data_IF_759071380652
#
_entry.id   IF_759071380652
#
_cell.length_a   1.000
_cell.length_b   1.000
_cell.length_c   1.000
_cell.angle_alpha   90.00
_cell.angle_beta   90.00
_cell.angle_gamma   90.00
#
_symmetry.space_group_name_H-M   'P 1'
#
loop_
_entity.id
_entity.type
_entity.pdbx_description
1 polymer ?
#
# COMPACT_ATOMS: atom_id res chain seq x y z
N UNK A 1 10.22 13.07 -22.21
CA UNK A 1 11.18 12.38 -20.55
C UNK A 1 10.28 12.97 -19.22
N UNK A 2 9.14 13.50 -19.55
CA UNK A 2 8.45 14.50 -18.01
C UNK A 2 7.63 12.80 -17.71
N UNK A 3 7.21 12.29 -18.50
CA UNK A 3 6.16 11.18 -17.88
C UNK A 3 6.81 9.83 -17.30
N UNK A 4 8.22 10.00 -17.53
CA UNK A 4 8.64 8.90 -16.44
C UNK A 4 9.64 9.58 -15.42
N UNK A 5 9.68 10.68 -15.12
CA UNK A 5 10.28 11.41 -13.90
C UNK A 5 9.18 11.43 -12.83
N UNK A 6 7.74 11.66 -13.07
CA UNK A 6 7.10 11.75 -12.65
C UNK A 6 6.37 10.87 -11.91
N UNK A 7 6.53 9.44 -12.51
CA UNK A 7 6.11 7.80 -12.07
C UNK A 7 7.27 7.62 -10.95
N UNK A 8 8.48 7.93 -11.23
CA UNK A 8 9.42 7.45 -10.20
C UNK A 8 9.31 7.99 -8.91
N UNK A 9 9.46 9.60 -8.96
CA UNK A 9 9.09 10.09 -7.83
C UNK A 9 7.75 9.48 -7.12
N UNK A 10 6.47 9.27 -7.43
CA UNK A 10 5.65 8.58 -7.10
C UNK A 10 6.42 7.00 -6.23
N UNK A 11 7.04 6.52 -7.33
CA UNK A 11 7.01 4.84 -7.11
C UNK A 11 8.83 4.47 -6.00
N UNK A 12 8.64 6.14 -5.45
CA UNK A 12 9.53 6.21 -4.75
C UNK A 12 9.51 6.58 -3.30
N UNK A 13 9.11 7.88 -3.43
CA UNK A 13 8.48 9.06 -2.13
C UNK A 13 7.75 7.52 -1.34
N UNK A 14 6.55 6.80 -1.83
CA UNK A 14 5.27 6.72 -0.95
C UNK A 14 6.14 5.24 -0.60
N UNK A 15 6.83 4.80 -1.38
CA UNK A 15 7.61 3.36 -0.34
C UNK A 15 8.55 3.83 0.85
N UNK A 16 8.66 5.00 0.54
CA UNK A 16 10.15 5.33 1.81
C UNK A 16 9.28 5.96 2.93
N UNK A 17 8.27 6.40 2.51
CA UNK A 17 7.57 7.06 3.51
C UNK A 17 6.97 6.14 4.00
N UNK A 18 6.42 4.74 3.87
CA UNK A 18 5.76 3.94 4.26
C UNK A 18 6.95 3.09 5.17
N UNK A 19 7.81 2.86 4.83
CA UNK A 19 9.01 2.51 5.72
C UNK A 19 8.95 2.98 6.97
N UNK A 20 9.04 4.67 6.22
CA UNK A 20 9.26 5.54 7.55
C UNK A 20 8.31 5.67 8.63
N UNK A 21 6.94 5.52 8.34
CA UNK A 21 6.23 5.70 8.98
C UNK A 21 5.75 4.21 9.75
N UNK A 22 5.96 2.98 9.13
CA UNK A 22 6.05 1.92 10.21
C UNK A 22 7.43 2.28 11.40
N UNK A 23 8.44 2.47 10.89
CA UNK A 23 9.42 2.71 11.72
C UNK A 23 9.10 3.37 12.65
N UNK A 24 8.34 5.11 12.54
CA UNK A 24 8.18 5.62 13.30
C UNK A 24 7.01 5.59 14.33
N UNK A 25 6.19 4.41 13.58
CA UNK A 25 5.06 4.00 14.36
C UNK A 25 6.49 2.78 15.95
N UNK A 26 7.08 2.17 15.87
CA UNK A 26 7.73 1.16 16.58
C UNK A 26 8.84 1.95 17.21
N UNK A 27 9.22 3.35 16.79
CA UNK A 27 10.42 4.24 17.40
C UNK A 27 9.53 5.47 17.66
N UNK A 28 8.48 5.99 18.42
CA UNK A 28 7.88 7.40 18.76
C UNK A 28 8.96 8.15 19.15
N UNK A 29 10.41 7.84 20.05
CA UNK A 29 10.92 8.54 20.17
C UNK A 29 12.16 9.16 19.70
N UNK A 30 11.87 8.65 18.06
CA UNK A 30 13.04 9.44 17.36
C UNK A 30 11.90 10.92 16.68
N UNK A 31 10.69 10.74 17.08
CA UNK A 31 9.89 11.85 16.76
C UNK A 31 10.26 13.14 17.62
N UNK A 32 10.34 14.51 17.08
CA UNK A 32 10.85 15.70 17.72
C UNK A 32 9.43 16.09 18.75
N UNK A 33 9.38 15.89 19.89
CA UNK A 33 8.40 16.28 21.17
C UNK A 33 7.99 17.41 21.31
N UNK A 34 9.36 18.00 21.29
CA UNK A 34 9.27 19.78 21.90
C UNK A 34 10.51 20.47 21.17
N UNK A 35 9.19 21.82 20.48
CA UNK A 35 9.55 22.77 19.82
C UNK A 35 9.65 24.21 20.71
N UNK A 36 11.10 24.79 19.92
CA UNK A 36 10.99 26.29 20.46
C UNK A 36 10.23 27.14 19.58
N UNK A 37 9.75 28.25 20.41
CA UNK A 37 8.47 29.03 19.88
C UNK A 37 9.32 30.16 18.89
N UNK A 38 9.68 29.77 18.42
CA UNK A 38 10.03 31.06 17.70
C UNK A 38 9.26 31.03 16.87
N UNK A 39 8.33 32.12 15.59
CA UNK A 39 7.09 32.02 14.80
C UNK A 39 7.62 31.96 13.37
N UNK A 40 8.88 31.84 13.24
CA UNK A 40 9.53 31.04 11.73
C UNK A 40 9.67 29.26 11.96
N UNK A 41 10.49 29.34 12.93
CA UNK A 41 9.85 27.47 13.46
C UNK A 41 8.75 26.79 13.79
N UNK A 42 7.90 27.81 14.19
CA UNK A 42 6.39 27.29 14.12
C UNK A 42 5.78 26.98 12.74
N UNK A 43 5.97 27.98 11.64
CA UNK A 43 5.72 28.17 10.44
C UNK A 43 6.38 26.37 9.79
N UNK A 44 7.26 26.56 9.74
CA UNK A 44 8.41 25.66 9.38
C UNK A 44 7.71 23.89 9.65
N UNK A 45 7.71 24.19 11.07
CA UNK A 45 6.99 22.74 12.09
C UNK A 45 5.59 22.25 11.37
N UNK A 46 4.53 23.52 10.81
CA UNK A 46 3.29 22.95 10.76
C UNK A 46 3.53 23.05 8.88
N UNK A 47 4.27 23.61 8.13
CA UNK A 47 4.56 22.92 7.20
C UNK A 47 4.79 21.51 6.48
N UNK A 48 5.62 21.24 7.42
CA UNK A 48 6.29 19.93 7.56
C UNK A 48 5.20 18.82 7.59
N UNK A 49 4.37 19.10 9.06
CA UNK A 49 3.25 18.39 9.18
C UNK A 49 1.79 18.44 7.98
N UNK A 50 1.82 19.34 7.27
CA UNK A 50 1.23 19.45 6.12
C UNK A 50 1.29 18.46 5.40
N UNK A 51 2.84 18.25 4.86
CA UNK A 51 4.08 17.34 3.85
C UNK A 51 3.34 16.18 4.85
N UNK A 52 3.58 15.60 5.73
CA UNK A 52 3.39 14.38 6.77
C UNK A 52 1.98 14.05 6.60
N UNK A 53 0.94 14.82 6.82
CA UNK A 53 -0.86 14.26 6.74
C UNK A 53 -1.11 14.14 4.78
N UNK A 54 -0.36 15.17 4.18
CA UNK A 54 -0.92 14.57 2.66
C UNK A 54 -0.40 13.69 2.23
N UNK A 55 1.51 13.21 2.69
CA UNK A 55 1.46 11.66 2.27
C UNK A 55 0.76 10.78 2.90
N UNK A 56 0.62 10.60 3.73
CA UNK A 56 -0.44 9.70 5.29
C UNK A 56 -1.97 9.77 4.12
N UNK A 57 -2.39 10.96 3.53
CA UNK A 57 -3.65 10.92 2.76
C UNK A 57 -3.19 10.18 1.55
N UNK A 58 -2.71 10.30 0.75
CA UNK A 58 -1.90 9.31 -0.36
C UNK A 58 -1.54 8.08 -0.02
N UNK A 59 -0.95 7.72 1.36
CA UNK A 59 -1.04 6.30 1.77
C UNK A 59 -2.29 5.55 2.17
N UNK A 60 -3.01 6.05 2.11
CA UNK A 60 -4.05 5.50 2.68
C UNK A 60 -5.31 5.82 1.81
N UNK A 61 -5.53 6.23 0.81
CA UNK A 61 -6.24 6.11 -0.32
C UNK A 61 -5.61 4.59 -1.10
N UNK A 62 -4.09 4.64 -1.20
CA UNK A 62 -3.04 3.69 -2.09
C UNK A 62 -3.85 2.19 -1.11
N UNK A 63 -3.84 2.26 0.23
CA UNK A 63 -4.23 1.00 1.00
C UNK A 63 -5.55 0.79 0.71
N UNK A 64 -6.48 1.51 0.31
CA UNK A 64 -7.96 1.77 0.33
C UNK A 64 -8.24 1.03 -1.02
N UNK A 65 -6.90 1.32 -2.18
CA UNK A 65 -7.70 0.10 -3.67
C UNK A 65 -6.62 -0.95 -3.11
N UNK A 66 -5.56 -1.40 -2.63
CA UNK A 66 -4.87 -2.11 -2.16
C UNK A 66 -6.13 -3.67 -1.57
N UNK A 67 -6.32 -2.82 -0.15
CA UNK A 67 -7.58 -3.27 0.33
C UNK A 67 -8.86 -4.30 -0.65
N UNK A 68 -9.20 -3.29 -1.14
CA UNK A 68 -10.55 -3.47 -2.11
C UNK A 68 -10.12 -4.56 -3.15
N UNK A 69 -8.75 -4.50 -3.72
CA UNK A 69 -8.27 -5.79 -4.58
C UNK A 69 -8.51 -7.02 -4.20
N UNK A 70 -7.63 -7.24 -2.90
CA UNK A 70 -7.01 -8.64 -2.01
C UNK A 70 -8.74 -9.06 -1.66
N UNK A 71 -9.64 -8.28 -1.01
CA UNK A 71 -10.47 -8.48 -0.54
C UNK A 71 -11.48 -9.13 -1.75
N UNK A 72 -11.26 -8.49 -2.69
CA UNK A 72 -12.15 -9.05 -4.36
C UNK A 72 -11.55 -9.94 -4.70
N UNK A 73 -10.65 -10.60 -4.66
CA UNK A 73 -9.72 -11.60 -5.23
C UNK A 73 -10.71 -12.99 -4.72
N UNK A 74 -10.70 -13.05 -3.26
CA UNK A 74 -11.58 -14.37 -3.90
C UNK A 74 -12.89 -15.01 -4.52
N UNK A 75 -13.57 -13.34 -4.27
CA UNK A 75 -14.91 -13.54 -5.50
C UNK A 75 -14.64 -13.75 -6.85
N UNK A 76 -13.40 -13.19 -6.84
CA UNK A 76 -13.18 -12.82 -8.21
C UNK A 76 -13.03 -14.44 -8.93
N UNK A 77 -12.34 -14.92 -8.27
CA UNK A 77 -11.33 -16.12 -8.81
C UNK A 77 -12.95 -17.43 -8.35
N UNK A 78 -13.65 -16.95 -7.60
CA UNK A 78 -14.73 -18.48 -7.46
C UNK A 78 -15.40 -18.03 -8.59
N UNK A 79 -15.99 -17.04 -9.11
CA UNK A 79 -16.61 -16.64 -10.47
C UNK A 79 -16.38 -17.24 -12.01
N UNK A 80 -14.61 -16.99 -11.65
CA UNK A 80 -13.55 -17.57 -12.67
C UNK A 80 -13.71 -19.24 -13.02
N UNK A 81 -13.71 -20.04 -11.52
CA UNK A 81 -13.80 -21.14 -11.43
C UNK A 81 -15.11 -21.85 -11.81
N UNK A 82 -16.13 -20.91 -11.71
CA UNK A 82 -17.61 -21.59 -11.96
C UNK A 82 -17.79 -20.85 -13.79
N UNK A 83 -16.78 -20.42 -14.40
CA UNK A 83 -16.65 -20.10 -15.78
C UNK A 83 -16.30 -21.04 -16.54
N UNK A 84 -15.31 -21.74 -15.98
CA UNK A 84 -14.20 -22.96 -16.19
C UNK A 84 -14.91 -24.03 -16.28
N UNK A 85 -15.99 -24.28 -15.73
CA UNK A 85 -16.45 -25.87 -15.95
C UNK A 85 -17.87 -25.60 -16.79
N UNK A 86 -17.94 -24.43 -16.67
CA UNK A 86 -19.12 -24.18 -17.88
C UNK A 86 -18.83 -23.90 -19.45
N UNK A 87 -19.74 -23.22 -20.63
CA UNK A 87 -18.67 -23.86 -21.85
C UNK A 87 -17.68 -22.09 -22.31
N UNK A 88 -16.86 -22.77 -22.80
CA UNK A 88 -15.70 -22.01 -22.72
C UNK A 88 -16.00 -20.79 -22.93
N UNK A 89 -15.41 -20.02 -22.39
CA UNK A 89 -15.67 -18.28 -22.37
C UNK A 89 -13.89 -17.81 -22.59
N UNK A 90 -14.22 -16.74 -22.99
CA UNK A 90 -12.61 -16.26 -23.15
C UNK A 90 -12.21 -15.65 -21.93
N UNK A 91 -11.30 -16.23 -21.35
CA UNK A 91 -10.21 -15.35 -19.86
C UNK A 91 -9.06 -14.69 -20.29
N UNK A 92 -9.10 -13.47 -19.52
CA UNK A 92 -7.77 -12.75 -19.51
C UNK A 92 -7.20 -13.25 -18.51
N UNK A 93 -6.02 -14.18 -18.83
CA UNK A 93 -4.71 -14.51 -18.38
C UNK A 93 -4.12 -13.47 -17.27
N UNK A 94 -4.00 -12.30 -17.73
CA UNK A 94 -3.27 -11.21 -17.13
C UNK A 94 -4.01 -10.97 -15.64
N UNK A 95 -5.72 -10.52 -15.96
CA UNK A 95 -6.44 -10.16 -14.93
C UNK A 95 -6.66 -12.05 -13.76
N UNK A 96 -6.84 -12.67 -14.87
CA UNK A 96 -6.58 -13.91 -13.58
C UNK A 96 -5.09 -14.00 -12.50
N UNK A 97 -4.08 -13.47 -13.61
CA UNK A 97 -2.39 -13.75 -12.60
C UNK A 97 -2.72 -12.80 -11.23
N UNK A 98 -3.18 -11.56 -11.87
CA UNK A 98 -3.39 -10.04 -11.22
C UNK A 98 -4.18 -10.11 -9.40
N UNK A 99 -4.98 -11.37 -9.99
CA UNK A 99 -6.51 -11.24 -8.69
C UNK A 99 -5.13 -12.62 -8.17
N UNK A 100 -5.26 -14.33 -9.13
CA UNK A 100 -4.34 -15.21 -7.76
C UNK A 100 -2.97 -14.43 -6.95
N UNK A 101 -2.73 -13.63 -7.45
CA UNK A 101 -1.30 -12.90 -6.79
C UNK A 101 -2.15 -11.99 -5.80
N UNK A 102 -2.88 -11.37 -5.60
CA UNK A 102 -4.00 -10.76 -4.66
C UNK A 102 -4.56 -11.64 -3.59
N UNK A 103 -4.68 -13.07 -4.05
CA UNK A 103 -4.92 -13.73 -3.33
C UNK A 103 -3.97 -14.46 -2.40
N UNK A 104 -3.02 -15.02 -3.11
CA UNK A 104 -2.38 -15.59 -2.36
C UNK A 104 -1.33 -14.40 -0.91
N UNK A 105 -1.52 -12.89 -1.35
CA UNK A 105 -1.17 -11.93 -0.87
C UNK A 105 -2.09 -11.70 0.40
N UNK A 106 -2.93 -12.24 0.59
CA UNK A 106 -4.71 -12.16 1.34
C UNK A 106 -4.27 -13.03 2.33
N UNK A 107 -3.95 -14.14 1.93
CA UNK A 107 -3.44 -15.27 2.74
C UNK A 107 -2.72 -15.38 3.32
N UNK A 108 -1.45 -14.77 2.70
CA UNK A 108 0.04 -14.03 3.96
C UNK A 108 -0.01 -13.46 4.73
N UNK A 109 -0.87 -12.71 4.42
CA UNK A 109 -1.16 -11.18 5.71
C UNK A 109 -2.39 -11.75 6.53
N UNK A 110 -3.36 -12.79 6.24
CA UNK A 110 -4.01 -13.09 7.11
C UNK A 110 -3.47 -14.04 7.77
N UNK A 111 -2.70 -14.77 7.71
CA UNK A 111 -1.31 -15.92 8.38
C UNK A 111 -0.42 -15.08 9.20
N UNK A 112 -0.05 -13.80 8.73
CA UNK A 112 0.91 -13.15 9.33
C UNK A 112 -0.43 -12.33 10.76
N UNK A 113 -1.21 -11.90 9.91
CA UNK A 113 -2.07 -11.46 11.60
C UNK A 113 -2.77 -12.07 12.38
N UNK A 114 -2.96 -13.30 12.52
CA UNK A 114 -3.05 -14.65 13.45
C UNK A 114 -1.93 -14.62 13.97
N UNK A 115 -0.65 -14.67 13.79
CA UNK A 115 0.74 -14.86 14.82
C UNK A 115 1.11 -13.39 14.72
N UNK A 116 1.41 -12.77 14.64
CA UNK A 116 1.83 -11.22 14.89
C UNK A 116 0.99 -10.27 13.95
N UNK A 117 0.14 -10.14 14.50
CA UNK A 117 -0.57 -8.93 14.10
C UNK A 117 0.17 -7.28 13.38
N UNK A 118 0.82 -6.59 14.33
CA UNK A 118 1.75 -5.72 14.10
C UNK A 118 2.46 -5.74 12.81
N UNK A 119 3.19 -6.94 12.71
CA UNK A 119 4.01 -7.28 11.48
C UNK A 119 3.13 -7.60 10.44
N UNK A 120 2.15 -7.89 10.42
CA UNK A 120 0.77 -7.76 9.41
C UNK A 120 0.49 -6.84 9.02
N UNK A 121 -0.12 -5.84 9.75
CA UNK A 121 -0.03 -4.27 9.60
C UNK A 121 1.05 -3.33 8.79
N UNK A 122 2.40 -3.89 9.46
CA UNK A 122 3.46 -2.91 8.63
C UNK A 122 3.65 -3.42 7.27
N UNK A 123 3.93 -4.77 6.86
CA UNK A 123 3.38 -5.44 5.96
C UNK A 123 2.96 -4.50 4.68
N UNK A 124 1.65 -4.60 5.64
CA UNK A 124 0.17 -4.30 4.54
C UNK A 124 0.66 -2.57 4.53
N UNK A 125 0.98 -1.54 5.27
CA UNK A 125 1.58 -0.75 4.94
C UNK A 125 2.26 -0.28 3.99
N UNK A 126 3.63 -0.89 4.26
CA UNK A 126 4.53 -1.38 3.00
C UNK A 126 4.58 -1.72 1.74
N UNK A 127 3.12 -2.66 1.62
CA UNK A 127 2.43 -3.09 0.39
C UNK A 127 2.02 -2.00 -0.23
N UNK A 128 1.02 -1.08 0.48
CA UNK A 128 0.22 -0.33 0.14
C UNK A 128 1.12 1.12 -0.57
N UNK A 129 2.57 0.86 0.54
CA UNK A 129 3.28 2.37 -0.26
C UNK A 129 3.99 1.85 -1.83
N UNK A 130 3.83 0.81 -1.54
CA UNK A 130 4.19 -0.38 -2.88
C UNK A 130 3.23 -0.44 -4.00
N UNK A 131 2.69 -0.03 -3.69
CA UNK A 131 1.19 -0.44 -4.70
C UNK A 131 1.61 -0.42 -6.31
N UNK A 132 1.81 0.86 -6.38
CA UNK A 132 2.14 0.67 -8.10
C UNK A 132 3.34 -0.51 -8.60
N UNK A 133 4.02 -0.37 -8.14
CA UNK A 133 5.10 -1.36 -8.23
C UNK A 133 4.82 -3.09 -8.31
N UNK A 134 3.86 -3.18 -7.01
CA UNK A 134 3.13 -4.32 -7.14
C UNK A 134 2.35 -4.72 -8.40
N UNK A 135 1.31 -3.99 -8.82
CA UNK A 135 0.75 -3.78 -9.37
C UNK A 135 1.48 -4.46 -11.21
N UNK A 136 2.75 -3.96 -11.20
CA UNK A 136 3.44 -3.94 -12.81
C UNK A 136 4.55 -5.46 -12.18
N UNK A 137 4.01 -5.78 -11.62
CA UNK A 137 5.29 -7.20 -10.99
C UNK A 137 3.77 -8.57 -11.55
N UNK A 138 2.58 -7.85 -11.18
CA UNK A 138 1.30 -8.88 -10.86
C UNK A 138 0.56 -8.98 -12.50
N UNK A 139 0.45 -7.84 -13.50
CA UNK A 139 0.71 -7.79 -14.77
C UNK A 139 1.75 -7.73 -16.01
#
# INVERSE_FOLDING_TARGET
MGRYLSRFWVELILPLYSVFAVFAYFRPSVLPTEFDQSVLEGAVVWLLWGIVAALSGILAISAMFLCFYLLYSPFYLAGQIRQMVGPPKWVDRGELRFYLGCFVMLCLLGGLAITNPPVALSAFIILAGSAQILWRILV
#
